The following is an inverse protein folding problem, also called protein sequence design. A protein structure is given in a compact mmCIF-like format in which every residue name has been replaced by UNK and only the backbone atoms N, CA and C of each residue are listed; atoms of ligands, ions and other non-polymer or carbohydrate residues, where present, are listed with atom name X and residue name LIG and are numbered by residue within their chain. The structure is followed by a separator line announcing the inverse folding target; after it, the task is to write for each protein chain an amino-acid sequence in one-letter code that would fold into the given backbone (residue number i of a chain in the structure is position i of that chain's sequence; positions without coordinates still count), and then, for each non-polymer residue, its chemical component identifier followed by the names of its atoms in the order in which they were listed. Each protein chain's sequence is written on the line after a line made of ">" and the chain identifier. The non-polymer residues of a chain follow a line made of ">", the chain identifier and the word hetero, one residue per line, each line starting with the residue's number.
data_IF_277882601460
#
_entry.id   IF_277882601460
#
_cell.length_a   1.000
_cell.length_b   1.000
_cell.length_c   1.000
_cell.angle_alpha   90.00
_cell.angle_beta   90.00
_cell.angle_gamma   90.00
#
_symmetry.space_group_name_H-M   'P 1'
#
loop_
_entity.id
_entity.type
_entity.pdbx_description
1 polymer ?
#
# COMPACT_ATOMS: atom_id res chain seq x y z
N UNK A 1 35.02 3.41 -12.26
CA UNK A 1 34.27 1.95 -12.65
C UNK A 1 33.30 2.33 -12.93
N UNK A 2 32.59 2.82 -13.64
CA UNK A 2 30.94 3.01 -14.17
C UNK A 2 30.13 2.09 -13.39
N UNK A 3 29.14 2.47 -12.44
CA UNK A 3 28.29 1.55 -11.69
C UNK A 3 27.26 1.70 -12.75
N UNK A 4 27.29 0.47 -13.42
CA UNK A 4 25.97 0.07 -14.63
C UNK A 4 25.36 0.14 -13.34
N UNK A 5 24.05 0.75 -13.75
CA UNK A 5 22.85 0.89 -13.39
C UNK A 5 22.11 -0.26 -14.10
N UNK A 6 22.18 -1.40 -12.42
CA UNK A 6 20.88 -2.40 -13.18
C UNK A 6 19.70 -1.98 -13.39
N UNK A 7 19.49 -1.64 -14.71
CA UNK A 7 18.21 -1.38 -15.50
C UNK A 7 18.13 -2.89 -15.69
N UNK A 8 17.00 -3.76 -15.24
CA UNK A 8 16.49 -4.66 -15.27
C UNK A 8 15.27 -4.45 -16.58
N UNK A 9 15.74 -4.23 -17.30
CA UNK A 9 14.26 -4.23 -18.76
C UNK A 9 13.90 -5.37 -18.56
N UNK A 10 12.67 -5.95 -18.64
CA UNK A 10 11.43 -7.04 -18.73
C UNK A 10 11.01 -6.34 -19.38
N UNK A 11 10.72 -7.53 -20.55
CA UNK A 11 9.51 -6.81 -21.81
C UNK A 11 8.04 -6.64 -21.29
N UNK A 12 6.84 -6.21 -21.72
CA UNK A 12 6.26 -5.35 -21.18
C UNK A 12 4.75 -6.90 -21.46
N UNK A 13 5.80 -7.65 -22.03
CA UNK A 13 5.04 -9.22 -22.57
C UNK A 13 5.04 -10.52 -21.73
N UNK A 14 6.18 -10.53 -20.71
CA UNK A 14 6.69 -11.34 -19.69
C UNK A 14 5.42 -11.81 -18.88
N UNK A 15 4.23 -13.00 -19.18
CA UNK A 15 3.25 -13.38 -18.45
C UNK A 15 3.72 -13.57 -17.11
N UNK A 16 4.46 -13.43 -16.46
CA UNK A 16 4.45 -14.16 -15.03
C UNK A 16 4.93 -12.67 -14.38
N UNK A 17 5.41 -11.62 -15.15
CA UNK A 17 5.29 -10.24 -14.72
C UNK A 17 3.93 -9.68 -14.52
N UNK A 18 3.60 -10.06 -15.29
CA UNK A 18 1.74 -9.38 -15.84
C UNK A 18 1.09 -9.84 -14.55
N UNK A 19 1.11 -10.81 -14.20
CA UNK A 19 0.13 -11.70 -12.84
C UNK A 19 1.07 -11.14 -11.86
N UNK A 20 2.47 -10.59 -11.62
CA UNK A 20 3.00 -10.23 -10.27
C UNK A 20 1.98 -8.86 -10.37
N UNK A 21 2.48 -8.10 -11.40
CA UNK A 21 1.78 -6.46 -11.50
C UNK A 21 0.46 -7.04 -11.00
N UNK A 22 -0.94 -7.54 -11.57
CA UNK A 22 -2.20 -8.44 -11.20
C UNK A 22 -2.12 -8.56 -10.02
N UNK A 23 -1.66 -9.28 -9.23
CA UNK A 23 -1.95 -9.72 -7.88
C UNK A 23 -1.20 -8.61 -6.71
N UNK A 24 -0.07 -7.55 -7.01
CA UNK A 24 0.18 -5.98 -6.35
C UNK A 24 -1.11 -5.31 -6.61
N UNK A 25 -2.22 -5.02 -7.65
CA UNK A 25 -2.72 -4.48 -7.49
C UNK A 25 -4.46 -4.82 -6.77
N UNK A 26 -4.03 -6.13 -7.38
CA UNK A 26 -5.15 -6.68 -5.98
C UNK A 26 -4.69 -6.73 -4.84
N UNK A 27 -4.03 -6.55 -4.17
CA UNK A 27 -3.44 -6.54 -2.54
C UNK A 27 -2.90 -4.90 -2.66
N UNK A 28 -3.06 -4.49 -3.18
CA UNK A 28 -2.95 -2.80 -2.84
C UNK A 28 -3.78 -2.24 -1.91
N UNK A 29 -5.08 -2.31 -2.35
CA UNK A 29 -5.76 -2.30 -0.67
C UNK A 29 -5.22 -1.88 0.74
N UNK A 30 -4.11 -3.47 0.65
CA UNK A 30 -3.55 -3.64 2.23
C UNK A 30 -2.17 -2.86 2.42
N UNK A 31 -1.65 -2.10 1.27
CA UNK A 31 -1.05 -1.47 1.29
C UNK A 31 -1.28 0.37 1.78
N UNK A 32 -2.61 0.34 1.21
CA UNK A 32 -3.45 1.69 1.72
C UNK A 32 -4.02 1.82 2.74
N UNK A 33 -4.21 0.68 3.38
CA UNK A 33 -4.86 0.44 5.00
C UNK A 33 -3.73 0.49 5.77
N UNK A 34 -2.62 0.43 5.45
CA UNK A 34 -1.49 0.61 6.03
C UNK A 34 -0.62 1.66 6.04
N UNK A 35 -0.77 2.75 4.80
CA UNK A 35 -0.40 4.05 4.65
C UNK A 35 -1.78 4.87 5.61
N UNK A 36 -2.89 4.46 5.38
CA UNK A 36 -3.66 5.23 6.06
C UNK A 36 -3.47 5.21 7.53
N UNK A 37 -3.25 4.38 8.19
CA UNK A 37 -2.79 4.45 9.56
C UNK A 37 -1.66 4.89 9.71
N UNK A 38 -0.67 4.63 8.54
CA UNK A 38 0.69 5.63 8.60
C UNK A 38 0.92 7.40 9.04
N UNK A 39 -0.67 7.90 8.06
CA UNK A 39 -0.67 9.36 8.56
C UNK A 39 -0.82 10.01 9.60
N UNK A 40 -1.36 8.91 10.45
CA UNK A 40 -2.19 9.08 11.87
C UNK A 40 -1.13 9.07 13.09
N UNK A 41 0.13 8.28 12.73
CA UNK A 41 0.97 7.92 13.40
C UNK A 41 1.65 9.57 13.71
N UNK A 42 2.24 9.68 15.28
CA UNK A 42 2.68 11.44 15.51
C UNK A 42 4.49 10.72 15.02
N UNK A 43 4.85 9.49 15.25
CA UNK A 43 6.19 9.14 14.88
C UNK A 43 5.95 7.52 13.79
N UNK A 44 6.13 8.03 12.65
CA UNK A 44 6.31 6.97 11.33
C UNK A 44 6.95 5.81 11.78
N UNK A 45 6.12 4.64 11.70
CA UNK A 45 6.13 3.21 11.65
C UNK A 45 7.12 2.50 10.77
N UNK A 46 6.25 2.81 9.39
CA UNK A 46 7.40 2.74 7.86
C UNK A 46 8.77 3.50 8.26
N UNK A 47 9.96 2.31 7.55
CA UNK A 47 11.21 3.23 6.79
C UNK A 47 10.83 3.31 5.67
N UNK A 48 9.73 3.14 5.37
CA UNK A 48 9.74 2.92 3.52
C UNK A 48 8.38 2.83 3.01
N UNK A 49 7.91 3.28 1.95
CA UNK A 49 6.54 3.00 0.92
C UNK A 49 6.56 3.50 0.13
N UNK A 50 6.28 3.12 -1.02
CA UNK A 50 6.16 3.24 -2.57
C UNK A 50 5.31 2.46 -2.81
N UNK A 51 4.98 3.05 -4.30
CA UNK A 51 4.05 2.19 -5.58
C UNK A 51 4.83 2.45 -6.85
N UNK A 52 4.85 1.54 -7.93
CA UNK A 52 5.72 1.32 -8.80
C UNK A 52 4.38 1.52 -9.94
N UNK A 53 4.67 3.06 -10.76
CA UNK A 53 3.57 2.89 -11.57
C UNK A 53 4.22 3.14 -13.44
N UNK A 54 2.75 2.54 -14.17
CA UNK A 54 3.62 2.66 -15.46
C UNK A 54 3.43 3.84 -15.98
N UNK A 55 4.43 4.41 -16.49
CA UNK A 55 4.28 6.18 -17.42
C UNK A 55 4.20 5.34 -19.08
N UNK A 56 3.63 6.11 -19.78
CA UNK A 56 3.82 6.21 -21.04
C UNK A 56 3.74 7.74 -21.94
N UNK A 57 4.74 7.43 -22.84
CA UNK A 57 5.02 8.42 -23.44
C UNK A 57 5.38 7.89 -25.12
N UNK A 58 4.48 8.46 -26.00
CA UNK A 58 4.41 8.24 -27.70
C UNK A 58 5.56 8.29 -28.12
N UNK A 59 6.51 9.88 -27.52
CA UNK A 59 7.49 10.34 -28.65
C UNK A 59 8.72 10.41 -28.04
N UNK A 60 8.52 9.22 -27.35
CA UNK A 60 10.06 8.88 -27.04
C UNK A 60 10.64 8.62 -28.31
N UNK A 61 12.96 8.40 -28.19
CA UNK A 61 12.99 8.22 -29.55
C UNK A 61 13.44 6.92 -30.03
N UNK A 62 13.35 6.76 -31.68
CA UNK A 62 13.11 5.78 -32.41
C UNK A 62 14.23 4.71 -31.66
N UNK A 63 12.81 3.57 -31.08
CA UNK A 63 13.99 2.25 -30.57
C UNK A 63 13.91 2.03 -29.24
N UNK A 64 13.66 3.36 -28.25
CA UNK A 64 12.78 3.20 -27.34
C UNK A 64 11.61 2.95 -26.55
N UNK A 65 11.43 2.20 -25.23
CA UNK A 65 10.22 2.10 -25.15
C UNK A 65 9.56 3.23 -24.87
N UNK A 66 8.27 3.06 -24.89
CA UNK A 66 7.27 4.27 -24.95
C UNK A 66 6.52 3.82 -23.72
N UNK A 67 6.85 3.23 -22.84
CA UNK A 67 6.42 2.98 -21.56
C UNK A 67 7.85 2.21 -20.23
N UNK A 68 7.70 3.40 -18.95
CA UNK A 68 8.52 3.19 -18.18
C UNK A 68 7.67 2.71 -17.07
N UNK A 69 7.90 1.85 -15.72
CA UNK A 69 7.53 1.82 -14.87
C UNK A 69 8.51 2.10 -13.60
N UNK A 70 8.01 3.57 -12.78
CA UNK A 70 8.65 3.81 -11.94
C UNK A 70 7.90 4.29 -10.73
N UNK A 71 8.93 4.25 -9.27
CA UNK A 71 8.68 4.60 -8.17
C UNK A 71 7.93 5.76 -7.87
N UNK A 72 6.93 5.84 -6.90
CA UNK A 72 6.22 6.98 -6.87
C UNK A 72 6.14 6.69 -5.01
N UNK A 73 6.76 8.06 -4.43
CA UNK A 73 6.64 8.64 -2.84
C UNK A 73 5.51 9.07 -2.40
N UNK A 74 5.11 8.96 -1.20
CA UNK A 74 4.06 10.38 -0.71
C UNK A 74 2.76 10.00 -1.15
N UNK A 75 2.27 8.59 -1.04
CA UNK A 75 1.01 8.39 -1.58
C UNK A 75 0.03 8.70 -1.13
N UNK A 76 -0.62 9.58 -1.80
CA UNK A 76 -2.29 9.03 -1.55
C UNK A 76 -3.37 8.48 -2.45
N UNK A 77 -4.25 8.31 -1.98
CA UNK A 77 -5.37 7.57 -2.98
C UNK A 77 -6.99 8.10 -2.83
N UNK A 78 -7.56 8.23 -3.74
CA UNK A 78 -9.35 8.80 -3.52
C UNK A 78 -10.07 7.51 -3.93
N UNK A 79 -9.30 6.17 -4.13
CA UNK A 79 -10.17 4.67 -4.59
C UNK A 79 -10.39 4.61 -6.34
N UNK A 80 -9.69 5.59 -6.97
CA UNK A 80 -9.73 5.80 -8.11
C UNK A 80 -8.16 6.22 -8.90
N UNK A 81 -8.04 6.92 -7.98
CA UNK A 81 -6.03 7.07 -8.50
C UNK A 81 -5.81 7.25 -7.50
N UNK A 82 -4.23 6.83 -7.45
CA UNK A 82 -3.34 7.61 -6.45
C UNK A 82 -2.56 8.59 -6.93
N UNK A 83 -2.27 9.44 -5.94
CA UNK A 83 -1.09 10.54 -6.27
C UNK A 83 0.12 10.49 -5.27
N UNK A 84 0.55 10.93 -6.26
CA UNK A 84 2.55 10.75 -4.94
C UNK A 84 3.34 11.98 -5.74
N UNK A 85 4.50 11.73 -5.81
CA UNK A 85 5.47 12.29 -6.24
C UNK A 85 6.37 11.59 -6.64
N UNK A 86 6.89 11.81 -8.17
CA UNK A 86 7.69 10.42 -9.16
C UNK A 86 9.42 10.81 -7.95
N UNK A 87 9.69 9.42 -8.33
CA UNK A 87 11.06 8.92 -6.88
C UNK A 87 12.39 9.01 -7.83
N UNK A 88 12.56 9.40 -9.51
CA UNK A 88 13.33 8.97 -9.98
C UNK A 88 13.30 9.81 -11.63
N UNK A 89 14.27 10.06 -12.10
CA UNK A 89 14.40 10.60 -13.72
C UNK A 89 13.77 9.06 -14.48
N UNK A 90 12.97 9.07 -15.24
CA UNK A 90 12.80 8.47 -16.10
C UNK A 90 14.39 8.21 -17.08
N UNK A 91 14.59 7.09 -17.75
CA UNK A 91 15.59 6.45 -18.74
C UNK A 91 15.01 6.64 -20.52
N UNK A 92 13.82 6.65 -20.74
CA UNK A 92 13.26 7.24 -22.07
C UNK A 92 12.17 8.09 -21.99
N UNK A 93 11.55 7.96 -21.21
CA UNK A 93 10.72 9.09 -20.83
C UNK A 93 10.70 10.47 -21.34
N UNK A 94 10.34 11.46 -21.48
CA UNK A 94 10.24 13.03 -21.80
C UNK A 94 9.49 13.72 -21.44
N UNK A 95 8.28 13.33 -20.99
CA UNK A 95 7.06 13.68 -20.42
C UNK A 95 7.26 14.03 -18.99
N UNK A 96 7.56 13.31 -18.24
CA UNK A 96 7.53 13.24 -16.65
C UNK A 96 9.31 13.56 -16.53
N UNK A 97 9.12 13.72 -15.25
CA UNK A 97 10.85 14.04 -14.68
C UNK A 97 11.08 13.56 -12.61
N UNK A 98 12.11 13.10 -12.27
CA UNK A 98 11.98 13.80 -10.86
C UNK A 98 11.59 14.62 -10.29
N UNK A 99 10.78 14.38 -9.08
CA UNK A 99 9.92 15.47 -8.11
C UNK A 99 8.49 15.91 -9.02
N UNK A 100 8.42 14.80 -10.35
CA UNK A 100 6.87 15.58 -10.53
C UNK A 100 5.73 15.06 -9.59
N UNK A 101 4.32 16.09 -9.43
CA UNK A 101 3.47 15.14 -9.09
C UNK A 101 2.56 14.76 -10.19
N UNK A 102 2.13 13.41 -9.43
CA UNK A 102 1.20 12.38 -10.26
C UNK A 102 -0.03 11.97 -10.05
N UNK A 103 -0.72 11.76 -10.37
CA UNK A 103 -1.91 11.44 -10.57
C UNK A 103 -2.46 10.38 -11.37
N UNK A 104 -2.80 9.13 -11.13
CA UNK A 104 -2.30 8.14 -11.95
C UNK A 104 -3.59 6.82 -11.83
N UNK A 105 -4.29 6.39 -12.38
CA UNK A 105 -5.36 5.63 -12.13
C UNK A 105 -4.85 4.24 -11.42
N UNK A 106 -5.51 3.83 -10.81
CA UNK A 106 -5.20 2.56 -10.19
C UNK A 106 -4.68 0.96 -11.06
N UNK A 107 -5.27 1.06 -12.03
CA UNK A 107 -4.56 0.66 -13.08
C UNK A 107 -3.21 0.49 -13.73
N UNK A 108 -2.90 1.44 -13.71
CA UNK A 108 -1.80 1.66 -13.81
C UNK A 108 -0.10 1.62 -12.78
N UNK A 109 -0.98 1.46 -11.37
CA UNK A 109 -0.05 0.03 -10.62
C UNK A 109 0.69 -0.86 -11.38
N UNK A 110 1.74 -0.98 -10.59
CA UNK A 110 2.59 -2.13 -11.40
C UNK A 110 3.17 -2.85 -9.82
N UNK A 111 3.51 -2.13 -9.07
CA UNK A 111 3.75 -3.02 -8.37
C UNK A 111 3.62 -1.91 -6.49
N UNK A 112 3.90 -2.33 -5.48
CA UNK A 112 3.89 -1.77 -4.26
C UNK A 112 4.79 -2.35 -3.38
N UNK A 113 5.33 -1.59 -2.30
CA UNK A 113 6.32 -1.75 -1.39
C UNK A 113 5.96 -0.99 -0.22
N UNK A 114 5.90 -1.19 1.36
CA UNK A 114 6.48 -0.71 2.28
C UNK A 114 7.18 -1.81 3.51
N UNK A 115 8.03 -1.15 3.93
CA UNK A 115 9.03 -1.68 4.87
C UNK A 115 8.71 -1.59 6.27
N UNK A 116 8.92 -2.68 7.21
CA UNK A 116 8.57 -2.02 9.29
C UNK A 116 9.65 -2.79 9.45
N UNK A 117 10.85 -2.11 10.36
CA UNK A 117 12.11 -2.82 10.73
C UNK A 117 12.94 -3.49 9.85
N UNK A 118 12.94 -2.64 8.49
CA UNK A 118 13.72 -3.18 7.49
C UNK A 118 13.21 -4.50 6.78
N UNK A 119 12.20 -4.97 7.32
CA UNK A 119 11.21 -6.13 6.63
C UNK A 119 10.16 -5.75 5.66
N UNK A 120 10.28 -6.14 4.59
CA UNK A 120 9.24 -5.55 3.43
C UNK A 120 8.26 -6.49 3.26
N UNK A 121 7.23 -5.94 2.68
CA UNK A 121 6.08 -6.37 2.29
C UNK A 121 5.56 -5.74 0.60
N UNK A 122 4.89 -6.82 0.05
CA UNK A 122 4.52 -6.52 -1.13
C UNK A 122 5.81 -6.74 -2.07
N UNK A 123 6.24 -6.15 -2.97
CA UNK A 123 7.49 -6.07 -3.54
C UNK A 123 7.18 -7.46 -4.76
N UNK A 124 5.57 -7.46 -5.37
CA UNK A 124 5.78 -8.56 -5.97
C UNK A 124 6.58 -9.16 -7.56
N UNK A 125 6.39 -7.53 -8.17
CA UNK A 125 7.16 -7.79 -9.24
C UNK A 125 8.53 -8.08 -8.97
N UNK A 126 9.38 -7.18 -7.32
CA UNK A 126 10.50 -7.28 -7.37
C UNK A 126 11.17 -8.87 -6.46
N UNK A 127 9.85 -9.34 -5.98
CA UNK A 127 10.11 -10.91 -5.62
C UNK A 127 10.44 -11.63 -6.94
N UNK A 128 9.53 -11.79 -8.10
CA UNK A 128 9.56 -12.57 -9.08
C UNK A 128 10.93 -11.74 -9.88
N UNK A 129 11.90 -11.16 -9.67
CA UNK A 129 13.01 -10.90 -9.99
C UNK A 129 13.67 -11.69 -9.49
N UNK A 130 13.77 -11.68 -7.77
CA UNK A 130 14.49 -12.24 -6.96
C UNK A 130 14.52 -13.71 -7.21
N UNK A 131 13.40 -14.32 -7.28
CA UNK A 131 13.18 -15.47 -7.39
C UNK A 131 14.28 -15.83 -8.72
N UNK A 132 14.40 -15.26 -9.93
CA UNK A 132 15.00 -15.56 -10.94
C UNK A 132 16.40 -15.83 -10.44
N UNK A 133 17.06 -14.92 -9.29
CA UNK A 133 18.25 -14.32 -9.05
C UNK A 133 19.10 -15.85 -8.58
N UNK A 134 20.21 -15.62 -8.00
CA UNK A 134 20.81 -17.04 -7.61
C UNK A 134 21.24 -16.45 -5.88
N UNK A 135 21.18 -16.64 -4.86
CA UNK A 135 21.39 -16.71 -3.57
C UNK A 135 22.30 -15.74 -3.43
N UNK A 136 23.40 -15.64 -3.86
CA UNK A 136 24.34 -14.31 -3.80
C UNK A 136 23.84 -12.97 -4.15
N UNK A 137 23.22 -12.84 -5.56
CA UNK A 137 22.42 -11.57 -6.13
C UNK A 137 21.22 -11.36 -5.38
N UNK A 138 20.45 -12.24 -4.73
CA UNK A 138 19.65 -11.71 -3.72
C UNK A 138 20.11 -11.02 -2.36
N UNK A 139 20.74 -11.75 -1.83
CA UNK A 139 21.95 -10.81 -0.78
C UNK A 139 22.67 -9.80 -1.67
N UNK A 140 23.27 -9.30 -2.34
CA UNK A 140 23.48 -8.11 -2.58
C UNK A 140 22.24 -7.58 -3.27
N UNK A 141 21.15 -7.84 -3.90
CA UNK A 141 20.24 -7.06 -3.79
C UNK A 141 19.82 -5.92 -2.63
N UNK A 142 19.06 -7.75 -1.79
CA UNK A 142 18.61 -6.99 -0.37
C UNK A 142 19.49 -6.06 0.55
N UNK A 143 20.82 -6.18 0.11
CA UNK A 143 22.19 -5.17 1.01
C UNK A 143 21.61 -4.13 0.63
N UNK A 144 21.41 -3.50 -1.11
CA UNK A 144 21.27 -2.22 -1.86
C UNK A 144 20.26 -1.64 -1.49
N UNK A 145 18.98 -2.41 -1.35
CA UNK A 145 18.01 -1.66 -0.48
C UNK A 145 17.50 -1.31 1.19
N UNK A 146 18.67 -2.10 1.24
CA UNK A 146 18.45 -2.20 3.24
C UNK A 146 17.54 -2.61 3.70
N UNK A 147 16.88 -3.76 3.03
CA UNK A 147 15.72 -4.45 3.10
C UNK A 147 15.95 -5.79 3.43
N UNK A 148 15.14 -6.64 4.04
CA UNK A 148 14.98 -8.21 3.87
C UNK A 148 13.38 -8.13 3.53
N UNK A 149 13.57 -9.00 1.92
CA UNK A 149 11.93 -9.30 1.36
C UNK A 149 11.75 -10.71 1.75
N UNK A 150 12.54 -11.59 2.70
CA UNK A 150 12.24 -13.03 2.76
C UNK A 150 12.41 -14.07 2.00
N UNK A 151 11.73 -14.78 1.95
CA UNK A 151 11.41 -15.78 0.92
C UNK A 151 10.67 -15.48 -0.50
N UNK A 152 11.50 -15.13 -1.85
CA UNK A 152 10.69 -14.68 -2.78
C UNK A 152 9.34 -15.59 -3.20
N UNK A 153 9.56 -16.50 -2.71
CA UNK A 153 7.59 -17.22 -2.84
C UNK A 153 6.76 -17.45 -1.74
N UNK A 154 7.02 -16.88 -0.90
CA UNK A 154 6.54 -16.30 0.25
C UNK A 154 5.73 -14.57 0.60
N UNK A 155 5.24 -14.10 -0.46
CA UNK A 155 4.99 -12.75 -0.30
C UNK A 155 4.13 -12.50 0.95
N UNK A 156 4.65 -11.65 2.05
CA UNK A 156 3.39 -10.74 3.02
C UNK A 156 3.35 -9.47 2.35
N UNK A 157 1.95 -9.45 2.90
CA UNK A 157 1.01 -8.26 2.76
C UNK A 157 0.31 -7.59 4.09
N UNK A 158 0.51 -8.39 5.31
CA UNK A 158 0.13 -7.16 6.04
C UNK A 158 1.08 -7.69 7.30
N UNK A 159 1.37 -6.36 8.06
CA UNK A 159 2.13 -6.91 8.98
C UNK A 159 1.72 -7.13 10.83
N UNK A 160 2.38 -8.22 10.80
CA UNK A 160 1.91 -8.65 12.69
C UNK A 160 2.82 -9.80 12.92
N UNK A 161 3.58 -9.00 14.00
CA UNK A 161 4.51 -9.88 14.82
C UNK A 161 4.05 -9.58 16.15
N UNK A 162 4.14 -11.43 16.13
CA UNK A 162 3.69 -12.03 17.18
C UNK A 162 4.13 -11.92 18.60
N UNK A 163 5.53 -12.09 18.24
CA UNK A 163 7.13 -12.15 19.11
C UNK A 163 7.91 -11.40 18.30
N UNK A 164 8.72 -11.43 18.97
CA UNK A 164 10.20 -10.66 18.69
C UNK A 164 10.98 -11.58 18.70
N UNK A 165 11.80 -12.08 18.06
CA UNK A 165 13.07 -12.75 17.70
C UNK A 165 14.03 -12.35 18.81
N UNK A 166 13.99 -13.15 19.66
CA UNK A 166 15.18 -12.62 20.90
C UNK A 166 16.66 -12.50 20.09
N UNK A 167 17.91 -11.55 20.79
CA UNK A 167 19.01 -11.84 19.96
C UNK A 167 19.84 -12.91 19.54
N UNK A 168 19.31 -14.16 20.51
CA UNK A 168 20.16 -15.53 20.45
C UNK A 168 19.19 -16.13 19.06
N UNK A 169 18.33 -15.77 19.10
CA UNK A 169 17.06 -16.52 18.27
C UNK A 169 17.86 -16.15 16.40
N UNK A 170 17.93 -14.61 16.49
CA UNK A 170 18.60 -13.97 15.12
C UNK A 170 19.47 -14.40 14.94
N UNK A 171 20.96 -15.03 16.16
CA UNK A 171 22.38 -15.34 15.66
C UNK A 171 22.28 -16.70 15.41
N UNK A 172 20.44 -17.28 15.35
CA UNK A 172 20.74 -18.67 15.21
C UNK A 172 19.34 -18.92 13.84
N UNK A 173 19.32 -17.46 13.15
CA UNK A 173 18.32 -17.81 11.91
C UNK A 173 17.37 -18.08 12.43
N UNK A 174 16.39 -17.76 13.28
CA UNK A 174 14.97 -18.19 13.91
C UNK A 174 14.10 -17.07 13.16
N UNK A 175 13.35 -17.13 12.28
CA UNK A 175 12.40 -16.39 11.48
C UNK A 175 11.01 -15.73 12.57
N UNK A 176 10.86 -14.78 12.76
CA UNK A 176 9.53 -14.48 13.47
C UNK A 176 8.36 -15.42 12.89
N UNK A 177 7.37 -16.24 13.77
CA UNK A 177 6.43 -17.64 13.47
C UNK A 177 5.01 -15.99 13.65
N UNK A 178 4.56 -16.26 12.52
CA UNK A 178 2.81 -15.50 12.82
C UNK A 178 2.37 -16.92 12.86
N UNK A 179 1.53 -16.49 13.59
CA UNK A 179 0.22 -17.32 13.75
C UNK A 179 -0.62 -17.40 12.73
N UNK A 180 -0.98 -18.55 11.56
CA UNK A 180 -2.00 -18.35 10.46
C UNK A 180 -3.37 -17.70 10.98
N UNK A 181 -3.74 -17.84 11.99
CA UNK A 181 -5.41 -17.61 12.77
C UNK A 181 -4.81 -16.03 12.76
N UNK A 182 -3.56 -15.39 13.53
CA UNK A 182 -3.90 -14.00 13.96
C UNK A 182 -3.42 -13.59 12.12
N UNK A 183 -3.11 -13.80 11.06
CA UNK A 183 -2.52 -13.57 10.08
C UNK A 183 -3.89 -13.02 9.13
N UNK A 184 -4.58 -14.43 9.62
CA UNK A 184 -6.14 -14.15 8.69
C UNK A 184 -7.48 -12.91 9.67
N UNK A 185 -7.00 -13.44 10.61
CA UNK A 185 -7.81 -11.56 11.25
C UNK A 185 -7.41 -10.57 10.77
N UNK A 186 -5.90 -10.67 10.67
CA UNK A 186 -4.93 -8.89 10.44
C UNK A 186 -5.46 -8.92 9.33
N UNK A 187 -6.21 -9.72 8.57
CA UNK A 187 -5.87 -10.02 7.09
C UNK A 187 -7.50 -9.38 6.92
N UNK A 188 -8.05 -9.24 7.55
CA UNK A 188 -9.83 -9.07 8.17
C UNK A 188 -9.82 -7.55 8.34
N UNK A 189 -9.49 -7.24 9.62
CA UNK A 189 -9.38 -5.73 10.21
C UNK A 189 -7.99 -5.49 11.16
N UNK A 190 -7.30 -4.52 10.30
CA UNK A 190 -6.11 -4.27 10.95
C UNK A 190 -6.59 -3.85 12.39
N UNK A 191 -5.36 -4.25 12.93
CA UNK A 191 -5.09 -3.88 14.50
C UNK A 191 -5.08 -2.94 14.91
N UNK A 192 -4.62 -1.69 14.50
CA UNK A 192 -4.83 -0.51 15.16
C UNK A 192 -6.27 -0.23 14.77
N UNK A 193 -6.98 -0.38 14.22
CA UNK A 193 -8.48 -0.25 13.93
C UNK A 193 -8.90 -1.32 15.24
N UNK A 194 -8.89 -2.16 15.44
CA UNK A 194 -9.40 -2.11 16.75
C UNK A 194 -9.09 -1.76 17.97
N UNK A 195 -8.16 -1.20 18.30
CA UNK A 195 -7.23 -0.67 19.15
C UNK A 195 -7.61 0.85 19.30
N UNK A 196 -8.11 1.08 18.41
CA UNK A 196 -8.27 2.52 18.04
C UNK A 196 -10.20 2.88 18.77
N UNK A 197 -10.82 1.83 18.72
CA UNK A 197 -12.05 1.45 19.02
C UNK A 197 -12.65 2.46 20.47
N UNK A 198 -11.89 2.24 21.59
CA UNK A 198 -12.36 2.71 22.69
C UNK A 198 -11.75 4.58 22.80
N UNK A 199 -11.13 4.68 21.99
CA UNK A 199 -10.49 5.97 22.37
C UNK A 199 -11.01 6.78 21.27
N UNK A 200 -11.81 6.56 20.27
CA UNK A 200 -12.80 6.86 18.81
C UNK A 200 -14.14 6.98 20.24
N UNK A 201 -14.50 6.25 20.89
CA UNK A 201 -16.01 6.19 21.54
C UNK A 201 -15.78 7.30 22.67
N UNK A 202 -14.84 7.43 23.45
CA UNK A 202 -14.65 8.50 24.03
C UNK A 202 -14.54 9.75 23.80
N UNK A 203 -13.86 10.20 22.71
CA UNK A 203 -13.84 11.08 21.71
C UNK A 203 -15.51 11.40 20.95
N UNK A 204 -16.00 10.56 20.56
CA UNK A 204 -17.33 10.38 20.09
C UNK A 204 -18.49 11.69 21.15
N UNK A 205 -18.09 10.91 22.31
CA UNK A 205 -19.17 11.34 23.44
C UNK A 205 -18.55 12.70 24.57
N UNK A 206 -17.97 13.17 23.76
CA UNK A 206 -17.01 14.38 23.82
C UNK A 206 -17.43 15.50 22.97
N UNK A 207 -17.71 14.97 21.81
CA UNK A 207 -17.49 15.80 20.82
C UNK A 207 -18.39 15.43 19.54
N UNK A 208 -19.60 14.81 19.41
CA UNK A 208 -20.64 14.40 19.06
C UNK A 208 -20.26 14.56 16.82
N UNK A 209 -20.49 15.98 16.99
CA UNK A 209 -20.39 16.30 15.78
C UNK A 209 -19.32 16.03 15.01
N UNK A 210 -18.03 15.21 15.46
CA UNK A 210 -17.29 15.05 14.57
C UNK A 210 -16.87 13.69 13.55
N UNK A 211 -18.51 13.39 13.76
CA UNK A 211 -19.07 12.12 12.76
C UNK A 211 -19.23 13.42 11.43
N UNK A 212 -19.65 14.40 11.21
CA UNK A 212 -19.46 14.96 10.54
C UNK A 212 -18.71 16.01 9.51
N UNK A 213 -17.49 16.22 10.02
CA UNK A 213 -16.70 16.95 10.18
C UNK A 213 -16.14 16.30 9.24
N UNK A 214 -15.11 17.17 8.35
CA UNK A 214 -14.91 17.18 6.65
C UNK A 214 -12.96 17.20 6.76
N UNK A 215 -12.25 16.56 6.19
CA UNK A 215 -10.82 16.60 6.16
C UNK A 215 -10.91 18.08 4.37
N UNK A 216 -9.69 18.80 4.73
CA UNK A 216 -9.30 19.99 3.40
C UNK A 216 -9.87 19.29 1.66
N UNK A 217 -10.25 17.92 1.61
CA UNK A 217 -10.81 17.38 0.76
C UNK A 217 -12.62 17.39 0.65
N UNK A 218 -13.00 17.81 1.86
CA UNK A 218 -14.25 17.43 1.85
C UNK A 218 -15.07 16.03 1.82
N UNK A 219 -13.64 14.82 2.45
CA UNK A 219 -13.73 13.68 3.16
C UNK A 219 -14.39 13.83 4.21
N UNK A 220 -15.75 13.23 5.02
CA UNK A 220 -15.69 12.40 6.53
C UNK A 220 -14.78 11.53 7.16
N UNK A 221 -14.70 11.44 7.89
CA UNK A 221 -14.27 10.27 8.63
C UNK A 221 -14.65 8.97 7.97
N UNK A 222 -15.64 8.85 8.07
CA UNK A 222 -16.53 7.79 7.23
C UNK A 222 -16.51 7.26 5.93
N UNK A 223 -15.99 7.91 5.35
CA UNK A 223 -15.47 8.22 3.52
C UNK A 223 -13.89 7.11 3.94
N UNK A 224 -13.44 8.15 4.63
CA UNK A 224 -11.47 7.50 4.83
C UNK A 224 -11.46 6.54 5.35
N UNK A 225 -12.21 5.97 6.86
CA UNK A 225 -12.04 4.55 6.93
C UNK A 225 -13.09 3.63 5.84
N UNK A 226 -14.33 3.88 5.28
CA UNK A 226 -14.60 2.92 4.19
C UNK A 226 -13.70 2.56 3.53
N UNK A 227 -12.59 3.42 2.70
CA UNK A 227 -11.96 3.33 2.04
C UNK A 227 -10.58 2.28 2.29
N UNK A 228 -10.45 2.70 3.77
CA UNK A 228 -9.03 1.99 4.34
C UNK A 228 -9.59 0.72 4.53
N UNK A 229 -11.02 0.16 4.88
CA UNK A 229 -11.41 -0.53 4.93
C UNK A 229 -11.51 -1.21 6.23
N UNK A 230 -11.89 0.02 7.69
CA UNK A 230 -11.41 0.19 8.54
C UNK A 230 -12.46 -0.19 9.50
N UNK A 231 -13.33 -1.41 9.62
CA UNK A 231 -15.06 -1.70 9.93
C UNK A 231 -14.96 -1.44 11.10
N UNK A 232 -13.93 -1.85 12.56
CA UNK A 232 -14.13 -1.25 13.77
C UNK A 232 -14.62 0.29 13.39
N UNK A 233 -14.10 0.88 12.99
CA UNK A 233 -14.31 3.00 12.97
C UNK A 233 -15.36 2.56 12.32
N UNK A 234 -15.52 1.97 11.23
CA UNK A 234 -16.86 2.28 10.28
C UNK A 234 -17.79 2.38 11.04
N UNK A 235 -18.01 0.62 12.11
CA UNK A 235 -18.86 0.67 12.86
C UNK A 235 -19.35 1.81 13.81
N UNK A 236 -18.59 1.94 14.65
CA UNK A 236 -18.59 3.50 15.91
C UNK A 236 -19.15 4.22 15.48
N UNK A 237 -18.62 5.06 13.89
CA UNK A 237 -19.09 6.09 13.10
C UNK A 237 -20.62 5.92 12.97
N UNK A 238 -21.24 4.86 12.57
CA UNK A 238 -22.57 4.88 12.26
C UNK A 238 -23.69 4.40 13.59
N UNK A 239 -22.72 3.82 14.51
CA UNK A 239 -23.46 3.88 15.70
C UNK A 239 -23.87 5.11 16.50
N UNK A 240 -23.30 6.42 16.11
CA UNK A 240 -22.94 7.49 16.76
C UNK A 240 -23.45 8.20 15.73
N UNK A 241 -24.44 8.15 14.89
CA UNK A 241 -25.16 8.86 13.96
C UNK A 241 -24.47 9.52 12.54
N UNK A 242 -23.10 9.26 11.86
CA UNK A 242 -22.62 9.45 10.75
C UNK A 242 -23.87 9.02 9.73
N UNK A 243 -23.49 10.02 8.94
CA UNK A 243 -24.65 9.69 7.27
C UNK A 243 -24.12 8.99 6.23
N UNK A 244 -24.17 7.75 6.06
CA UNK A 244 -23.62 6.65 4.87
C UNK A 244 -23.92 7.10 3.86
N UNK A 245 -24.77 8.04 3.41
CA UNK A 245 -25.22 8.07 2.57
C UNK A 245 -24.69 9.80 1.62
N UNK A 246 -23.99 10.66 2.51
CA UNK A 246 -23.06 11.30 1.74
C UNK A 246 -22.53 10.96 0.94
N UNK A 247 -22.02 12.14 0.12
CA UNK A 247 -20.71 11.69 -0.85
C UNK A 247 -19.46 12.54 -1.36
N UNK A 248 -18.75 12.08 -1.10
CA UNK A 248 -17.21 13.20 -1.72
C UNK A 248 -17.75 13.62 -2.93
N UNK A 249 -16.86 14.93 -2.44
CA UNK A 249 -17.26 15.66 -4.59
C UNK A 249 -17.22 14.81 -5.71
N UNK A 250 -16.30 13.86 -5.51
CA UNK A 250 -15.95 13.01 -6.63
C UNK A 250 -17.50 12.12 -6.83
N UNK A 251 -18.47 12.27 -5.77
CA UNK A 251 -19.56 11.38 -5.87
C UNK A 251 -20.15 10.31 -5.28
N UNK A 252 -18.69 9.96 -4.57
CA UNK A 252 -18.52 8.01 -4.12
C UNK A 252 -19.38 8.44 -2.73
N UNK A 253 -20.28 7.22 -2.15
CA UNK A 253 -20.38 6.80 -0.94
C UNK A 253 -19.43 6.62 0.29
N UNK A 254 -19.43 6.42 0.77
CA UNK A 254 -18.53 5.36 1.77
C UNK A 254 -18.70 4.17 1.31
N UNK A 255 -20.16 3.18 0.90
CA UNK A 255 -19.92 2.23 0.57
C UNK A 255 -19.51 1.88 -0.48
N UNK A 256 -19.37 2.80 -1.65
CA UNK A 256 -18.80 3.12 -3.14
C UNK A 256 -17.02 2.77 -2.88
N UNK A 257 -17.00 3.60 -2.15
CA UNK A 257 -15.23 3.38 -1.72
C UNK A 257 -15.13 2.15 -0.92
N UNK A 258 -15.56 1.55 -0.11
CA UNK A 258 -15.57 0.42 0.24
C UNK A 258 -15.54 -0.90 -1.00
N UNK A 259 -16.45 -0.49 -1.66
CA UNK A 259 -16.88 -1.45 -2.76
C UNK A 259 -15.53 -1.55 -4.02
N UNK A 260 -14.80 -0.41 -4.28
CA UNK A 260 -13.77 -0.51 -4.97
C UNK A 260 -12.75 -0.92 -4.80
N UNK A 261 -12.07 -1.29 -3.21
CA UNK A 261 -11.56 -2.13 -2.58
C UNK A 261 -11.69 -3.44 -2.21
N UNK A 262 -13.15 -3.81 -2.47
CA UNK A 262 -13.83 -5.27 -2.16
C UNK A 262 -13.48 -5.34 -0.59
N UNK A 263 -13.74 -4.69 0.45
CA UNK A 263 -13.59 -4.78 1.66
C UNK A 263 -15.39 -5.41 2.19
N UNK A 264 -15.75 -6.38 2.00
CA UNK A 264 -16.96 -6.87 2.26
C UNK A 264 -17.06 -6.48 3.56
N UNK A 265 -16.39 -6.92 4.33
CA UNK A 265 -16.90 -6.83 6.39
C UNK A 265 -17.29 -5.14 6.11
N UNK A 266 -16.87 -4.53 5.56
CA UNK A 266 -17.24 -2.99 5.99
C UNK A 266 -18.32 -2.73 4.89
N UNK A 267 -18.78 -3.52 3.66
CA UNK A 267 -19.96 -3.00 2.94
C UNK A 267 -21.14 -3.50 3.35
N UNK A 268 -20.89 -4.58 4.25
CA UNK A 268 -22.05 -5.06 5.15
C UNK A 268 -22.67 -4.06 5.96
N UNK A 269 -21.51 -3.19 6.72
CA UNK A 269 -22.23 -2.07 7.59
C UNK A 269 -22.48 -0.84 6.58
N UNK A 270 -22.34 -0.66 5.83
CA UNK A 270 -22.93 0.31 5.04
C UNK A 270 -23.92 -0.26 4.12
N UNK A 271 -24.55 -1.69 4.00
CA UNK A 271 -25.34 -1.61 3.28
C UNK A 271 -27.05 -1.34 3.64
N UNK A 272 -27.01 -0.87 4.91
CA UNK A 272 -28.57 -0.45 5.57
C UNK A 272 -29.06 0.67 5.80
#
# INVERSE_FOLDING_TARGET
>A
MSEEENIVLYKSDDPDMVKASQQARKTFKYFWRELSWECRRIIPGLDFAAVKVAFHDPDVAPGDPDTEHMWVNGIDCNGREIMGTLNNDPEWLTNVKDGDQICEPLSAISDWIFAVRGRAYGGYTVNLIRSRMSSSQQRAHDQAWGMDFGDPDEIEVVYVPTEPVGFLGRLFGKKPVIDPKVRKQNMLEHPMCINMGESLEAALQESREMVTDTDEEGWTMLHRDALAGNATVVKILLEHGADPTLKTPEGDTPYDLARRFGWKHVMKLLAN
#
